data_IF_871312997478
#
_entry.id   IF_871312997478
#
_cell.length_a   1.000
_cell.length_b   1.000
_cell.length_c   1.000
_cell.angle_alpha   90.00
_cell.angle_beta   90.00
_cell.angle_gamma   90.00
#
_symmetry.space_group_name_H-M   'P 1'
#
loop_
_entity.id
_entity.type
_entity.pdbx_description
1 polymer ?
#
# COMPACT_ATOMS: atom_id res chain seq x y z
N UNK A 1 17.05 -58.77 -1.95
CA UNK A 1 15.87 -58.32 -2.13
C UNK A 1 15.55 -56.92 -1.47
N UNK A 2 15.48 -55.89 -2.56
CA UNK A 2 15.17 -54.02 -2.05
C UNK A 2 13.70 -54.29 -1.45
N UNK A 3 13.63 -53.89 -0.34
CA UNK A 3 12.11 -53.54 -0.03
C UNK A 3 11.61 -51.79 -0.43
N UNK A 4 11.13 -52.15 -1.67
CA UNK A 4 10.24 -50.50 -2.04
C UNK A 4 9.35 -50.36 -1.31
N UNK A 5 9.92 -49.13 -0.48
CA UNK A 5 8.40 -48.28 0.24
C UNK A 5 7.22 -47.62 -0.55
N UNK A 6 6.72 -48.83 -1.31
CA UNK A 6 5.78 -47.27 -1.34
C UNK A 6 4.73 -46.91 -0.48
N UNK A 7 4.85 -45.78 0.11
CA UNK A 7 3.91 -44.74 0.75
C UNK A 7 2.86 -44.71 0.37
N UNK A 8 1.72 -44.94 1.23
CA UNK A 8 0.50 -44.98 0.74
C UNK A 8 -0.21 -43.72 -0.11
N UNK A 9 -0.74 -43.24 -0.96
CA UNK A 9 -1.27 -41.99 -1.20
C UNK A 9 -2.18 -41.71 -0.11
N UNK A 10 -2.62 -40.61 -0.15
CA UNK A 10 -3.89 -40.16 0.55
C UNK A 10 -4.96 -39.61 -0.33
N UNK A 11 -5.77 -39.22 0.38
CA UNK A 11 -7.27 -39.35 -0.29
C UNK A 11 -7.09 -37.99 -1.27
N UNK A 12 -5.97 -36.65 -0.58
CA UNK A 12 -6.30 -35.48 -1.24
C UNK A 12 -4.69 -35.23 -2.42
N UNK A 13 -4.62 -36.77 -3.08
CA UNK A 13 -3.61 -36.59 -4.12
C UNK A 13 -3.98 -35.91 -5.62
N UNK A 14 -2.85 -35.00 -6.25
CA UNK A 14 -3.71 -34.37 -7.49
C UNK A 14 -3.71 -34.90 -8.49
N UNK A 15 -5.13 -34.58 -8.95
CA UNK A 15 -5.33 -35.88 -10.33
C UNK A 15 -4.78 -35.29 -11.53
N UNK A 16 -4.53 -36.35 -12.20
CA UNK A 16 -4.00 -36.23 -13.85
C UNK A 16 -3.58 -35.08 -14.56
N UNK A 17 -4.83 -34.45 -14.14
CA UNK A 17 -5.28 -33.63 -15.17
C UNK A 17 -4.29 -32.07 -14.61
N UNK A 18 -4.29 -32.18 -13.36
CA UNK A 18 -3.75 -31.12 -12.52
C UNK A 18 -2.13 -31.45 -12.80
N UNK A 19 -1.90 -32.19 -12.47
CA UNK A 19 -0.58 -32.59 -13.21
C UNK A 19 -0.05 -32.19 -14.34
N UNK A 20 -1.04 -32.58 -15.18
CA UNK A 20 -0.93 -32.23 -17.04
C UNK A 20 -0.50 -30.67 -16.87
N UNK A 21 -1.66 -29.97 -16.27
CA UNK A 21 -1.54 -28.65 -16.17
C UNK A 21 -0.52 -27.78 -15.83
N UNK A 22 0.41 -28.59 -14.56
CA UNK A 22 1.77 -28.56 -13.33
C UNK A 22 2.74 -28.34 -14.62
N UNK A 23 2.84 -29.62 -15.87
CA UNK A 23 3.73 -29.40 -16.65
C UNK A 23 3.40 -28.49 -17.62
N UNK A 24 2.69 -28.42 -17.79
CA UNK A 24 2.44 -27.32 -19.38
C UNK A 24 2.90 -26.19 -18.83
N UNK A 25 2.09 -25.59 -17.24
CA UNK A 25 3.10 -24.53 -16.91
C UNK A 25 4.35 -24.26 -16.73
N UNK A 26 5.54 -25.28 -16.74
CA UNK A 26 6.75 -25.72 -16.79
C UNK A 26 7.05 -25.38 -17.79
N UNK A 27 6.55 -25.98 -18.83
CA UNK A 27 6.92 -26.04 -20.39
C UNK A 27 7.09 -24.67 -20.93
N UNK A 28 5.70 -23.96 -20.93
CA UNK A 28 5.50 -23.02 -21.28
C UNK A 28 6.27 -21.80 -20.46
N UNK A 29 6.99 -21.84 -19.10
CA UNK A 29 8.12 -20.89 -19.21
C UNK A 29 6.96 -19.82 -17.79
N UNK A 30 6.53 -20.45 -17.54
CA UNK A 30 4.75 -19.24 -16.53
C UNK A 30 5.44 -19.73 -15.04
N UNK A 31 5.88 -21.50 -14.83
CA UNK A 31 6.81 -21.60 -13.57
C UNK A 31 8.18 -21.59 -14.04
N UNK A 32 8.56 -20.58 -13.51
CA UNK A 32 10.19 -21.00 -13.50
C UNK A 32 10.70 -22.09 -12.40
N UNK A 33 12.13 -22.97 -12.34
CA UNK A 33 12.46 -23.24 -11.52
C UNK A 33 12.47 -22.35 -10.21
N UNK A 34 12.82 -21.21 -10.30
CA UNK A 34 13.21 -20.02 -8.90
C UNK A 34 11.68 -20.13 -8.66
N UNK A 35 10.53 -20.22 -9.49
CA UNK A 35 9.18 -19.89 -8.38
C UNK A 35 8.93 -21.56 -8.08
N UNK A 36 9.21 -22.50 -8.37
CA UNK A 36 8.87 -23.66 -8.19
C UNK A 36 9.60 -23.82 -6.68
N UNK A 37 11.43 -23.94 -6.95
CA UNK A 37 12.24 -23.50 -6.07
C UNK A 37 11.47 -23.13 -4.37
N UNK A 38 10.96 -21.92 -4.72
CA UNK A 38 10.21 -20.63 -3.64
C UNK A 38 8.88 -21.23 -2.98
N UNK A 39 7.90 -22.15 -4.30
CA UNK A 39 6.92 -22.93 -3.64
C UNK A 39 7.41 -24.32 -3.09
N UNK A 40 8.30 -24.81 -3.32
CA UNK A 40 8.37 -25.98 -2.70
C UNK A 40 9.12 -25.69 -1.36
N UNK A 41 9.54 -24.32 -1.21
CA UNK A 41 10.55 -24.17 0.05
C UNK A 41 10.02 -23.35 1.30
N UNK A 42 8.37 -22.56 0.66
CA UNK A 42 7.99 -22.00 1.47
C UNK A 42 6.52 -22.03 1.79
N UNK A 43 5.87 -23.08 1.05
CA UNK A 43 4.27 -23.30 0.68
C UNK A 43 3.57 -22.30 0.10
N UNK A 44 4.18 -21.41 -0.57
CA UNK A 44 3.48 -19.91 -0.99
C UNK A 44 3.53 -20.31 -2.51
N UNK A 45 2.05 -19.93 -2.88
CA UNK A 45 1.64 -20.59 -4.37
C UNK A 45 2.51 -19.43 -5.31
N UNK A 46 3.10 -19.87 -6.34
CA UNK A 46 3.37 -18.77 -7.88
C UNK A 46 1.96 -18.39 -8.29
N UNK A 47 2.07 -16.99 -8.00
CA UNK A 47 0.80 -16.54 -8.39
C UNK A 47 0.15 -15.17 -7.75
N UNK A 48 0.59 -14.47 -6.56
CA UNK A 48 0.09 -13.03 -5.87
C UNK A 48 1.00 -12.51 -6.62
N UNK A 49 2.35 -11.64 -6.60
CA UNK A 49 3.34 -10.92 -7.14
C UNK A 49 2.33 -10.43 -8.62
N UNK A 50 2.89 -11.20 -9.57
CA UNK A 50 2.32 -11.67 -10.92
C UNK A 50 1.09 -11.13 -11.37
N UNK A 51 0.23 -12.11 -10.68
CA UNK A 51 -1.47 -11.71 -10.52
C UNK A 51 -1.61 -10.22 -10.69
N UNK A 52 -0.93 -9.78 -9.11
CA UNK A 52 -0.87 -8.26 -8.93
C UNK A 52 -0.83 -7.68 -10.02
N UNK A 53 0.43 -7.57 -10.24
CA UNK A 53 1.02 -7.30 -11.35
C UNK A 53 0.47 -7.07 -12.75
N UNK A 54 -0.67 -8.22 -12.93
CA UNK A 54 -1.11 -8.21 -14.16
C UNK A 54 -2.41 -7.45 -13.86
N UNK A 55 -3.21 -7.63 -13.15
CA UNK A 55 -4.35 -6.88 -12.75
C UNK A 55 -4.19 -5.50 -12.92
N UNK A 56 -3.25 -4.67 -11.95
CA UNK A 56 -3.01 -3.25 -11.46
C UNK A 56 -1.96 -2.72 -12.53
N UNK A 57 -1.15 -3.45 -12.87
CA UNK A 57 0.03 -2.96 -13.79
C UNK A 57 0.79 -1.96 -13.04
N UNK A 58 0.98 -0.76 -13.19
CA UNK A 58 2.03 -0.07 -12.68
C UNK A 58 1.40 0.83 -11.33
N UNK A 59 0.27 0.28 -11.34
CA UNK A 59 -0.64 0.82 -9.68
C UNK A 59 -0.52 0.04 -8.41
N UNK A 60 0.44 -0.82 -8.59
CA UNK A 60 1.07 -1.42 -7.61
C UNK A 60 2.52 -1.53 -7.48
N UNK A 61 2.96 -1.29 -6.18
CA UNK A 61 4.35 -0.89 -6.16
C UNK A 61 4.66 -1.75 -4.67
N UNK A 62 5.82 -2.76 -4.93
CA UNK A 62 6.28 -3.74 -4.49
C UNK A 62 7.35 -2.99 -3.40
N UNK A 63 8.03 -3.95 -2.18
CA UNK A 63 9.02 -3.31 -1.32
C UNK A 63 10.68 -3.36 -2.20
N UNK A 64 10.39 -4.12 -2.92
CA UNK A 64 12.20 -3.83 -3.99
C UNK A 64 12.32 -3.14 -5.12
N UNK A 65 10.78 -2.35 -5.40
CA UNK A 65 10.73 -1.30 -6.28
C UNK A 65 11.43 0.06 -5.47
N UNK A 66 10.51 0.20 -4.33
CA UNK A 66 10.65 1.30 -3.49
C UNK A 66 12.59 1.42 -2.95
N UNK A 67 12.81 0.20 -2.38
CA UNK A 67 14.36 -0.12 -2.06
C UNK A 67 14.96 0.39 -3.21
N UNK A 68 14.81 0.25 -3.91
CA UNK A 68 15.89 0.75 -5.64
C UNK A 68 15.46 2.20 -6.30
N UNK A 69 14.57 2.33 -6.17
CA UNK A 69 14.15 4.12 -6.17
C UNK A 69 14.44 5.29 -4.93
N UNK A 70 14.36 4.89 -3.57
CA UNK A 70 14.65 5.06 -2.38
C UNK A 70 16.07 5.23 -2.03
N UNK A 71 16.91 6.07 -2.13
CA UNK A 71 18.10 5.48 -1.31
C UNK A 71 17.86 5.66 -0.23
N UNK A 72 19.19 4.60 0.59
CA UNK A 72 18.81 4.63 2.45
C UNK A 72 17.57 3.96 3.01
N UNK A 73 16.79 3.13 1.78
CA UNK A 73 15.93 2.33 2.64
C UNK A 73 16.61 0.60 2.17
N UNK A 74 16.41 -0.08 3.38
CA UNK A 74 16.30 -1.24 2.93
C UNK A 74 15.04 -2.17 3.85
N UNK A 75 14.63 -3.02 3.05
CA UNK A 75 13.77 -4.38 3.59
C UNK A 75 14.26 -5.42 3.99
N UNK A 76 14.27 -6.45 4.74
CA UNK A 76 14.75 -7.07 5.48
C UNK A 76 14.13 -8.31 4.91
N UNK A 77 14.88 -9.53 4.53
CA UNK A 77 14.09 -10.57 3.93
C UNK A 77 12.79 -11.43 4.70
N UNK A 78 12.44 -11.11 5.98
CA UNK A 78 11.51 -11.35 6.16
C UNK A 78 10.29 -10.53 6.30
N UNK A 79 10.71 -9.10 5.59
CA UNK A 79 9.40 -8.10 5.65
C UNK A 79 9.00 -8.30 4.27
N UNK A 80 10.54 -8.93 3.24
CA UNK A 80 9.56 -9.20 1.96
C UNK A 80 8.89 -10.46 1.66
N UNK A 81 9.14 -11.45 2.78
CA UNK A 81 7.99 -12.41 2.92
C UNK A 81 6.98 -12.25 3.06
N UNK A 82 6.80 -11.38 4.37
CA UNK A 82 5.74 -10.73 4.99
C UNK A 82 4.87 -10.44 4.06
N UNK A 83 5.38 -9.16 3.11
CA UNK A 83 4.52 -8.35 2.28
C UNK A 83 3.91 -9.38 1.24
N UNK A 84 4.51 -10.73 0.64
CA UNK A 84 4.60 -11.67 -0.44
C UNK A 84 3.31 -12.23 0.04
N UNK A 85 3.12 -12.63 1.61
CA UNK A 85 2.39 -13.53 1.87
C UNK A 85 0.87 -12.84 2.16
N UNK A 86 1.10 -11.55 2.23
CA UNK A 86 0.16 -10.42 2.78
C UNK A 86 -0.59 -9.24 1.38
N UNK A 87 -0.19 -9.90 0.08
CA UNK A 87 -0.45 -9.40 -1.20
C UNK A 87 -2.22 -9.33 -0.84
N UNK A 88 -2.61 -8.45 -1.54
CA UNK A 88 -4.19 -8.14 -1.31
C UNK A 88 -5.38 -9.59 -2.30
N UNK A 89 -5.76 -9.79 -2.15
CA UNK A 89 -6.55 -10.34 -2.92
C UNK A 89 -7.06 -10.53 -4.23
N UNK A 90 -7.34 -11.12 -5.15
CA UNK A 90 -7.27 -11.00 -6.56
C UNK A 90 -8.70 -10.34 -6.29
N UNK A 91 -9.85 -10.54 -5.89
CA UNK A 91 -11.11 -9.50 -5.46
C UNK A 91 -10.22 -7.70 -5.09
N UNK A 92 -10.06 -7.97 -4.11
CA UNK A 92 -9.20 -6.91 -3.61
C UNK A 92 -8.27 -5.66 -5.18
N UNK A 93 -7.70 -6.78 -5.67
CA UNK A 93 -6.73 -6.13 -6.57
C UNK A 93 -8.38 -5.39 -8.33
N UNK A 94 -9.15 -6.50 -7.90
CA UNK A 94 -10.09 -6.37 -9.43
C UNK A 94 -10.74 -4.44 -8.79
N UNK A 95 -11.15 -4.76 -7.64
CA UNK A 95 -11.88 -3.38 -6.92
C UNK A 95 -11.02 -2.12 -6.86
N UNK A 96 -9.69 -2.39 -6.29
CA UNK A 96 -8.75 -1.22 -6.87
C UNK A 96 -8.67 -0.99 -7.95
N UNK A 97 -8.67 -1.38 -9.20
CA UNK A 97 -8.42 -1.12 -10.43
C UNK A 97 -9.47 -0.10 -10.94
N UNK A 98 -10.70 -1.15 -10.50
CA UNK A 98 -12.27 -0.33 -10.87
C UNK A 98 -12.83 1.14 -10.14
N UNK A 99 -11.79 1.38 -8.91
CA UNK A 99 -11.78 2.35 -8.26
C UNK A 99 -10.91 3.39 -8.57
N UNK A 100 -9.68 3.28 -8.89
CA UNK A 100 -8.79 4.10 -9.58
C UNK A 100 -7.64 4.31 -8.34
N UNK A 101 -7.01 3.12 -7.56
CA UNK A 101 -6.28 2.94 -6.06
C UNK A 101 -5.41 2.47 -6.54
N UNK A 102 -3.97 2.54 -6.36
CA UNK A 102 -3.04 2.65 -6.36
C UNK A 102 -2.59 1.21 -5.10
N UNK A 103 -2.11 0.49 -5.16
CA UNK A 103 -1.47 -0.01 -3.96
C UNK A 103 0.08 0.17 -3.69
N UNK A 104 1.04 0.79 -2.31
CA UNK A 104 2.11 0.42 -2.39
C UNK A 104 2.57 0.09 -1.01
N UNK A 105 3.51 -0.80 -0.65
CA UNK A 105 3.95 -1.32 0.16
C UNK A 105 4.51 -0.23 1.17
N UNK A 106 4.22 0.00 2.28
CA UNK A 106 4.42 0.75 3.40
C UNK A 106 5.96 0.91 3.85
N UNK A 107 6.60 1.79 4.42
CA UNK A 107 7.86 1.53 4.80
C UNK A 107 8.64 0.70 5.69
N UNK A 108 9.74 0.17 5.66
CA UNK A 108 10.55 -1.16 5.97
C UNK A 108 10.09 -1.26 7.39
N UNK A 109 10.77 0.17 8.45
CA UNK A 109 10.03 0.02 9.83
C UNK A 109 9.21 1.48 9.58
N UNK A 110 8.07 1.22 10.60
CA UNK A 110 7.16 2.37 10.80
C UNK A 110 7.67 3.86 10.77
N UNK A 111 7.16 4.98 10.54
CA UNK A 111 7.99 6.12 10.04
C UNK A 111 6.43 7.24 10.07
N UNK A 112 7.02 8.61 10.74
CA UNK A 112 5.56 9.26 10.79
C UNK A 112 6.24 10.51 10.01
N UNK A 113 5.34 11.56 9.54
CA UNK A 113 6.17 12.21 8.22
C UNK A 113 6.97 13.02 8.60
N UNK A 114 7.83 13.16 9.62
CA UNK A 114 9.08 14.40 9.43
C UNK A 114 10.15 13.36 8.99
N UNK A 115 10.33 11.96 9.50
CA UNK A 115 11.09 10.97 9.14
C UNK A 115 10.90 10.87 7.12
N UNK A 116 9.69 10.88 7.01
CA UNK A 116 9.23 10.20 5.56
C UNK A 116 9.89 11.27 4.83
N UNK A 117 9.57 12.92 5.42
CA UNK A 117 10.30 14.14 4.59
C UNK A 117 11.83 14.18 4.73
N UNK A 118 12.68 13.43 5.56
CA UNK A 118 13.90 13.73 5.57
C UNK A 118 14.08 12.41 4.43
N UNK A 119 13.79 11.37 4.11
CA UNK A 119 14.27 11.05 2.86
C UNK A 119 14.67 11.13 1.79
N UNK A 120 13.80 12.12 1.59
CA UNK A 120 14.09 13.19 0.67
C UNK A 120 13.19 14.76 0.30
N UNK A 121 14.09 15.85 0.93
CA UNK A 121 13.46 16.71 1.20
C UNK A 121 12.73 17.66 0.06
N UNK A 122 13.34 17.37 -1.16
CA UNK A 122 12.88 17.84 -1.94
C UNK A 122 11.59 17.73 -2.71
N UNK A 123 10.71 16.45 -2.41
CA UNK A 123 9.93 16.00 -2.72
C UNK A 123 8.57 16.55 -1.86
N UNK A 124 9.18 18.40 -1.09
CA UNK A 124 8.18 18.40 -0.22
C UNK A 124 8.81 19.97 -1.03
N UNK A 125 7.19 20.78 -0.93
CA UNK A 125 7.52 22.55 -1.52
C UNK A 125 8.19 22.94 -0.49
N UNK A 126 8.58 23.02 0.46
CA UNK A 126 9.59 23.28 1.90
C UNK A 126 10.24 22.68 1.90
N UNK A 127 11.08 23.05 2.10
CA UNK A 127 12.27 22.53 2.59
C UNK A 127 13.05 22.73 4.07
N UNK A 128 12.73 23.46 4.93
CA UNK A 128 12.94 23.78 6.22
C UNK A 128 11.82 24.45 7.22
N UNK A 129 11.67 24.19 7.95
CA UNK A 129 10.65 24.98 9.10
C UNK A 129 9.15 25.39 8.98
N UNK A 130 9.05 23.78 8.58
CA UNK A 130 7.59 23.45 8.18
C UNK A 130 6.55 23.69 9.33
N UNK A 131 5.30 24.70 9.62
CA UNK A 131 4.62 24.52 10.88
C UNK A 131 4.06 23.56 11.28
N UNK A 132 4.19 22.60 10.38
CA UNK A 132 3.83 21.22 11.14
C UNK A 132 4.35 20.65 11.97
N UNK A 133 5.58 20.39 12.34
CA UNK A 133 7.00 20.30 13.02
C UNK A 133 6.31 20.33 13.92
N UNK A 134 5.64 20.68 14.83
CA UNK A 134 5.38 21.35 16.15
C UNK A 134 4.21 20.40 16.84
N UNK A 135 3.75 19.43 16.00
CA UNK A 135 2.37 19.43 15.98
C UNK A 135 2.09 17.47 16.56
N UNK A 136 1.70 17.28 17.12
CA UNK A 136 1.84 15.59 17.66
C UNK A 136 2.10 14.55 15.95
N UNK A 137 0.97 14.99 15.72
CA UNK A 137 0.54 13.93 13.81
C UNK A 137 1.20 14.05 13.07
N UNK A 138 2.36 14.75 13.11
CA UNK A 138 3.96 15.29 12.03
C UNK A 138 4.70 13.57 12.87
N UNK A 139 4.44 13.41 14.17
CA UNK A 139 5.42 12.95 15.08
C UNK A 139 4.64 10.90 14.58
N UNK A 140 3.68 11.42 15.68
CA UNK A 140 2.94 10.44 16.04
C UNK A 140 1.75 9.21 14.86
N UNK A 141 1.85 9.59 13.61
CA UNK A 141 1.27 9.30 13.01
C UNK A 141 1.68 8.29 12.39
N UNK A 142 2.32 7.53 12.50
CA UNK A 142 3.21 6.33 11.94
C UNK A 142 2.43 5.37 10.68
N UNK A 143 3.62 5.71 9.43
CA UNK A 143 2.89 4.74 8.18
C UNK A 143 3.43 3.33 9.00
N UNK A 144 2.76 2.51 8.57
CA UNK A 144 3.23 0.88 9.14
C UNK A 144 3.39 -0.06 8.14
N UNK A 145 4.72 -0.89 8.19
CA UNK A 145 4.96 -1.82 7.49
C UNK A 145 3.83 -2.43 6.96
N UNK A 146 3.01 -1.94 6.28
CA UNK A 146 1.33 -3.01 5.68
C UNK A 146 1.47 -2.39 4.33
N UNK A 147 0.87 -2.71 3.66
CA UNK A 147 0.43 -2.69 2.19
C UNK A 147 -0.99 -1.59 2.42
N UNK A 148 -0.63 -0.37 1.41
CA UNK A 148 -1.38 1.04 1.61
C UNK A 148 -2.25 0.93 0.27
N UNK A 149 -3.30 1.29 0.21
CA UNK A 149 -4.17 0.90 -0.47
C UNK A 149 -4.95 2.69 -0.69
N UNK A 150 -4.92 3.36 -1.62
CA UNK A 150 -5.09 4.84 -1.42
C UNK A 150 -6.09 5.16 -3.53
N UNK A 151 -6.81 5.71 -3.16
CA UNK A 151 -7.55 5.93 -4.07
C UNK A 151 -6.73 7.63 -4.85
N UNK A 152 -6.10 7.40 -6.08
CA UNK A 152 -5.16 8.23 -6.58
C UNK A 152 -6.13 9.36 -7.21
N UNK A 153 -7.47 9.60 -6.76
CA UNK A 153 -8.48 10.93 -7.13
C UNK A 153 -8.97 11.26 -5.29
N UNK A 154 -9.00 12.97 -5.23
CA UNK A 154 -9.87 13.26 -4.37
C UNK A 154 -11.27 13.31 -4.64
N UNK A 155 -12.23 12.27 -3.63
CA UNK A 155 -13.22 12.22 -3.33
C UNK A 155 -13.89 13.15 -2.87
N UNK A 156 -15.39 13.44 -3.15
CA UNK A 156 -16.30 14.29 -2.67
C UNK A 156 -16.22 16.01 -2.72
N UNK A 157 -15.60 16.17 -3.70
CA UNK A 157 -15.20 17.69 -3.73
C UNK A 157 -16.03 19.22 -3.40
N UNK A 158 -15.99 19.68 -2.19
CA UNK A 158 -16.77 20.83 -2.67
C UNK A 158 -17.48 21.29 -1.67
N UNK A 159 -17.56 19.47 -0.96
CA UNK A 159 -18.27 19.14 0.64
C UNK A 159 -17.71 19.90 1.69
N UNK A 160 -18.49 20.02 2.59
CA UNK A 160 -17.78 20.04 4.12
C UNK A 160 -17.25 19.31 4.84
N UNK A 161 -16.31 19.03 5.69
CA UNK A 161 -15.68 18.02 6.19
C UNK A 161 -16.84 16.90 6.47
N UNK A 162 -18.11 17.25 7.58
CA UNK A 162 -18.89 16.19 7.82
C UNK A 162 -19.23 15.41 6.91
N UNK A 163 -19.56 15.92 5.83
CA UNK A 163 -20.49 15.38 4.33
C UNK A 163 -19.19 14.33 3.91
N UNK A 164 -17.90 14.85 3.81
CA UNK A 164 -16.75 13.88 3.33
C UNK A 164 -16.38 12.63 4.20
N UNK A 165 -16.36 12.66 5.35
CA UNK A 165 -16.30 11.98 6.25
C UNK A 165 -16.79 10.96 6.94
N UNK A 166 -18.47 10.74 6.44
CA UNK A 166 -18.79 10.03 6.10
C UNK A 166 -18.36 8.74 4.82
N UNK A 167 -18.11 7.93 5.41
CA UNK A 167 -17.11 6.93 4.33
C UNK A 167 -18.28 5.68 4.65
N UNK A 168 -18.51 4.85 3.47
CA UNK A 168 -19.26 3.30 3.66
C UNK A 168 -17.90 2.49 4.62
N UNK A 169 -18.18 1.54 5.07
CA UNK A 169 -17.48 0.45 5.81
C UNK A 169 -16.70 0.03 4.89
N UNK A 170 -15.50 -0.23 5.33
CA UNK A 170 -14.15 -0.80 5.03
C UNK A 170 -13.20 0.27 4.49
N UNK A 171 -13.84 1.41 4.06
CA UNK A 171 -13.22 2.52 3.80
C UNK A 171 -12.93 3.29 4.62
N UNK A 172 -11.54 4.24 4.45
CA UNK A 172 -11.05 5.36 5.63
C UNK A 172 -10.28 6.61 5.33
N UNK A 173 -10.25 7.70 5.87
CA UNK A 173 -9.41 8.73 5.35
C UNK A 173 -8.13 8.34 5.92
N UNK A 174 -6.91 8.29 4.68
CA UNK A 174 -5.59 8.31 5.48
C UNK A 174 -5.20 9.71 5.62
N UNK A 175 -4.12 9.43 6.72
CA UNK A 175 -3.58 10.55 8.05
C UNK A 175 -2.03 11.12 7.06
N UNK A 176 -2.10 12.23 7.34
CA UNK A 176 -0.81 13.15 6.71
C UNK A 176 0.50 12.39 6.20
N UNK A 177 0.98 11.49 7.20
CA UNK A 177 1.93 10.52 6.90
C UNK A 177 1.92 9.17 5.46
N UNK A 178 0.61 8.70 5.63
CA UNK A 178 0.38 7.68 5.07
C UNK A 178 0.00 8.82 3.59
N UNK A 179 -0.44 9.89 3.18
CA UNK A 179 -0.38 10.19 1.97
C UNK A 179 0.65 10.85 1.53
N UNK A 180 2.10 11.31 2.62
CA UNK A 180 2.73 11.65 1.85
C UNK A 180 3.73 10.40 1.53
N UNK A 181 3.80 9.39 2.24
CA UNK A 181 4.80 8.31 1.61
C UNK A 181 4.39 7.54 0.42
N UNK A 182 2.63 7.94 0.64
CA UNK A 182 2.09 7.22 -0.78
C UNK A 182 2.31 7.91 -2.02
N UNK A 183 1.98 9.52 -2.15
CA UNK A 183 2.74 10.24 -2.94
C UNK A 183 3.84 10.58 -3.45
N UNK A 184 4.65 10.08 -2.16
CA UNK A 184 6.39 10.68 -2.32
C UNK A 184 7.33 9.13 -3.28
N UNK A 185 6.31 8.05 -2.66
CA UNK A 185 6.50 6.79 -3.65
C UNK A 185 6.85 6.05 -4.43
N UNK A 186 5.19 6.81 -4.83
CA UNK A 186 4.62 6.71 -6.30
C UNK A 186 5.51 7.39 -7.39
N UNK A 187 5.55 8.92 -6.85
CA UNK A 187 6.51 9.56 -7.37
C UNK A 187 7.79 9.08 -7.56
N UNK A 188 8.94 8.31 -6.57
CA UNK A 188 9.98 8.03 -6.41
C UNK A 188 10.16 7.07 -7.96
N UNK A 189 9.19 6.32 -7.62
CA UNK A 189 9.05 4.81 -8.31
C UNK A 189 8.40 4.49 -9.90
N UNK A 190 7.27 5.55 -10.28
CA UNK A 190 6.61 5.84 -11.50
C UNK A 190 7.03 7.18 -12.21
N UNK A 191 7.79 8.47 -11.39
CA UNK A 191 7.98 9.10 -12.19
C UNK A 191 6.64 10.28 -12.56
N UNK A 192 5.54 9.65 -11.71
CA UNK A 192 4.18 10.23 -11.81
C UNK A 192 3.75 10.71 -10.98
N UNK A 193 2.92 12.21 -11.01
CA UNK A 193 2.89 13.45 -9.67
C UNK A 193 1.26 13.28 -9.71
N UNK A 194 0.58 12.92 -8.49
CA UNK A 194 -0.39 12.50 -8.37
C UNK A 194 -0.85 13.63 -7.09
N UNK A 195 -2.06 13.93 -7.01
CA UNK A 195 -2.95 14.93 -7.00
C UNK A 195 -2.16 16.48 -7.28
N UNK A 196 -2.12 16.72 -8.75
CA UNK A 196 -1.21 18.04 -9.28
C UNK A 196 -3.21 18.77 -8.93
N UNK A 197 -3.00 19.55 -8.29
CA UNK A 197 -3.84 21.47 -8.26
C UNK A 197 -4.82 20.71 -7.56
N UNK A 198 -5.18 19.60 -6.90
CA UNK A 198 -5.89 19.72 -5.37
C UNK A 198 -5.56 19.18 -4.65
N UNK A 199 -6.12 20.05 -3.50
CA UNK A 199 -6.17 20.17 -1.71
C UNK A 199 -7.07 18.44 -1.11
N UNK A 200 -6.13 17.72 -0.76
CA UNK A 200 -6.89 16.23 -0.35
C UNK A 200 -6.60 16.29 1.55
N UNK A 201 -7.71 16.56 1.84
CA UNK A 201 -8.05 16.27 3.29
C UNK A 201 -7.64 15.05 3.39
N UNK A 202 -7.18 14.96 4.93
CA UNK A 202 -6.17 13.54 5.75
C UNK A 202 -7.18 13.56 7.06
N UNK A 203 -6.96 13.00 8.00
CA UNK A 203 -7.20 12.00 8.98
C UNK A 203 -6.68 13.13 10.37
N UNK A 204 -5.31 13.26 9.50
CA UNK A 204 -4.41 14.06 10.72
C UNK A 204 -5.18 15.60 10.96
N UNK A 205 -4.97 16.13 12.30
CA UNK A 205 -5.42 17.61 12.69
C UNK A 205 -3.90 18.20 13.19
N UNK A 206 -4.35 19.53 13.28
CA UNK A 206 -3.41 20.66 13.40
C UNK A 206 -3.78 20.99 14.81
N UNK A 207 -4.90 21.43 15.00
CA UNK A 207 -5.09 21.86 16.47
C UNK A 207 -6.54 21.53 16.68
N UNK A 208 -7.48 21.94 18.12
CA UNK A 208 -8.22 22.19 18.79
C UNK A 208 -9.84 21.98 17.94
N UNK A 209 -10.41 21.22 17.80
CA UNK A 209 -11.82 20.98 16.78
C UNK A 209 -12.03 21.35 15.19
N UNK A 210 -10.76 22.04 14.82
CA UNK A 210 -10.81 23.07 14.21
C UNK A 210 -10.26 23.00 12.51
N UNK A 211 -8.92 22.34 12.19
CA UNK A 211 -8.33 22.08 11.02
C UNK A 211 -7.49 20.62 10.71
N UNK A 212 -8.19 20.28 9.56
CA UNK A 212 -7.81 19.41 8.99
C UNK A 212 -6.62 19.72 8.38
N UNK A 213 -5.60 18.74 8.43
CA UNK A 213 -4.07 18.55 7.66
C UNK A 213 -4.66 17.99 6.22
N UNK A 214 -4.39 18.88 5.29
CA UNK A 214 -4.18 18.85 3.64
C UNK A 214 -3.30 18.80 2.80
N UNK A 215 -3.09 17.84 2.04
CA UNK A 215 -2.66 17.46 1.02
C UNK A 215 -2.09 17.74 -0.39
N UNK A 216 -1.26 18.47 -1.05
CA UNK A 216 -1.47 18.84 -2.58
C UNK A 216 -0.01 18.77 -3.77
N UNK A 217 -0.79 18.06 -4.53
CA UNK A 217 0.61 18.19 -5.25
C UNK A 217 0.83 19.93 -5.78
N UNK A 218 1.88 19.83 -5.36
CA UNK A 218 1.99 21.62 -5.96
C UNK A 218 2.57 21.32 -7.87
N UNK A 219 2.01 22.50 -8.30
CA UNK A 219 2.10 22.73 -9.63
C UNK A 219 4.10 23.17 -9.98
N UNK A 220 4.53 22.62 -11.00
CA UNK A 220 5.39 23.05 -11.07
C UNK A 220 7.01 23.74 -10.16
N UNK A 221 7.09 22.25 -10.00
CA UNK A 221 8.70 21.46 -9.59
C UNK A 221 8.69 21.80 -7.74
N UNK A 222 7.74 22.30 -7.16
CA UNK A 222 7.19 22.23 -5.42
C UNK A 222 7.35 20.73 -5.18
N UNK A 223 7.51 20.11 -4.74
CA UNK A 223 7.16 19.22 -3.88
C UNK A 223 5.44 19.25 -3.01
N UNK A 224 5.41 17.54 -2.65
CA UNK A 224 4.09 17.89 -2.28
C UNK A 224 3.80 19.38 -0.98
N UNK A 225 3.11 19.69 -0.78
CA UNK A 225 2.29 20.97 -0.10
C UNK A 225 1.58 20.04 1.23
N UNK A 226 2.33 20.83 2.40
CA UNK A 226 1.34 20.02 3.75
C UNK A 226 0.49 21.50 4.17
N UNK A 227 -0.73 21.85 3.87
CA UNK A 227 -1.32 22.78 4.29
C UNK A 227 -2.35 22.64 6.03
N UNK A 228 -2.72 23.77 6.19
CA UNK A 228 -3.63 23.25 7.42
C UNK A 228 -5.35 23.77 6.34
N UNK A 229 -6.12 22.66 6.58
CA UNK A 229 -7.30 22.66 5.58
C UNK A 229 -8.10 23.76 6.11
N UNK A 230 -9.25 24.44 5.51
CA UNK A 230 -10.14 24.78 5.71
C UNK A 230 -11.67 24.47 6.22
N UNK A 231 -12.12 24.42 7.57
CA UNK A 231 -12.61 23.21 7.93
C UNK A 231 -14.13 22.95 7.20
N UNK A 232 -15.10 24.18 7.31
CA UNK A 232 -15.97 23.57 6.60
C UNK A 232 -16.97 24.27 5.69
N UNK A 233 -15.81 25.44 4.76
CA UNK A 233 -16.38 25.74 3.00
C UNK A 233 -15.99 24.93 2.40
N UNK A 234 -17.53 24.85 1.74
CA UNK A 234 -17.26 23.94 0.40
C UNK A 234 -16.51 24.41 -0.53
N UNK A 235 -15.56 23.71 -1.16
CA UNK A 235 -14.11 24.96 -2.02
C UNK A 235 -14.35 23.53 -3.40
N UNK A 236 -13.84 24.16 -4.35
CA UNK A 236 -14.32 23.10 -5.47
C UNK A 236 -13.05 22.09 -5.72
N UNK A 237 -11.97 22.81 -4.82
CA UNK A 237 -10.44 22.66 -5.31
C UNK A 237 -9.79 21.78 -4.06
N UNK A 238 -11.08 21.48 -3.04
CA UNK A 238 -10.65 20.77 -1.47
C UNK A 238 -11.57 19.08 -1.91
N UNK A 239 -11.08 17.86 -1.74
CA UNK A 239 -11.55 16.71 -1.52
C UNK A 239 -11.04 16.41 -0.35
N UNK A 240 -11.75 14.87 -0.38
CA UNK A 240 -10.68 13.94 0.72
C UNK A 240 -10.03 12.84 0.36
N UNK A 241 -9.13 12.22 0.88
CA UNK A 241 -8.20 11.01 0.45
C UNK A 241 -9.15 10.15 1.17
N UNK A 242 -9.12 9.17 0.33
CA UNK A 242 -9.66 7.64 0.41
C UNK A 242 -8.84 6.44 0.70
N UNK A 243 -8.42 5.65 1.05
CA UNK A 243 -7.64 4.51 1.17
C UNK A 243 -9.26 3.71 2.01
N UNK A 244 -8.25 1.96 1.44
CA UNK A 244 -9.05 0.99 1.88
C UNK A 244 -8.36 0.17 2.72
N UNK A 245 -9.25 -0.05 4.03
CA UNK A 245 -8.38 -1.16 5.29
C UNK A 245 -8.69 -2.45 4.49
N UNK A 246 -7.23 -3.10 4.58
CA UNK A 246 -7.36 -4.68 5.09
C UNK A 246 -8.14 -5.25 5.50
N UNK A 247 -8.72 -6.13 5.27
CA UNK A 247 -9.35 -6.83 6.99
C UNK A 247 -8.19 -7.33 7.54
N UNK A 248 -7.98 -7.32 8.61
CA UNK A 248 -6.73 -7.94 9.68
C UNK A 248 -7.36 -9.54 9.74
N UNK A 249 -5.77 -10.23 8.82
CA UNK A 249 -6.49 -11.80 9.32
C UNK A 249 -6.21 -11.59 10.40
N UNK A 250 -7.13 -12.37 11.36
CA UNK A 250 -7.44 -13.28 12.23
C UNK A 250 -6.19 -14.14 13.11
N UNK A 251 -5.04 -13.58 13.30
CA UNK A 251 -4.52 -14.81 13.72
C UNK A 251 -5.52 -15.56 14.93
N UNK A 252 -5.33 -16.93 14.27
CA UNK A 252 -6.50 -17.51 15.18
C UNK A 252 -6.01 -17.80 16.31
N UNK A 253 -7.06 -17.46 17.14
CA UNK A 253 -7.03 -17.99 18.77
C UNK A 253 -6.75 -19.54 18.40
N UNK A 254 -5.81 -20.17 18.85
CA UNK A 254 -5.56 -21.64 19.01
C UNK A 254 -6.12 -21.98 20.18
N UNK A 255 -7.38 -21.83 20.92
CA UNK A 255 -7.93 -21.91 22.07
C UNK A 255 -7.04 -23.36 22.13
N UNK A 256 -6.37 -23.42 23.52
CA UNK A 256 -5.61 -24.74 24.18
C UNK A 256 -7.28 -25.80 24.80
N UNK A 257 -7.77 -26.39 24.22
CA UNK A 257 -7.81 -27.60 24.89
C UNK A 257 -7.34 -28.19 25.97
N UNK A 258 -7.10 -28.10 27.46
CA UNK A 258 -6.67 -29.21 28.01
C UNK A 258 -6.96 -28.58 29.64
#
# INVERSE_FOLDING_TARGET
MEKSHAAGWTQDSPTSAQLKELFAQIENGRITKRKLQDFLRTGIAPGTRDTARQILGDDIIFPDEIAKARHGLSYTDTSFRDFEKTVPSEETLRWCKTNNCAIVAGPPIPMGLLKIRSLNPALFSTTMGNWYEKYLFSHNDEVKSQWIIISKEAQAKGYAWHAQSNLPEGLYIPHAGEMSWFITTFFEVRNIRLFEKIYVRTSSESKSWCDHVCISGVEKKAGINISRGYEDRGNPYIGVAIGLRLPVASLGTVGANS
#
